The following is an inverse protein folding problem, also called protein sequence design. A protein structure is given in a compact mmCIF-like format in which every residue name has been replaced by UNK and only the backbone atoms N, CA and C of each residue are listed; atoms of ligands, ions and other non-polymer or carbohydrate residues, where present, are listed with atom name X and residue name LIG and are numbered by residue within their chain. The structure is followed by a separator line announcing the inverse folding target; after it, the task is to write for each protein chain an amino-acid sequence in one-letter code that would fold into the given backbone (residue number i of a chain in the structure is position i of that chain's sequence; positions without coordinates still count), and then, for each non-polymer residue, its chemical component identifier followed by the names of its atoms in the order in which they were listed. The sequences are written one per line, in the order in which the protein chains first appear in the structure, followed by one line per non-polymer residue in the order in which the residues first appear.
data_IF_658102625210
#
_entry.id   IF_658102625210
#
_cell.length_a   1.000
_cell.length_b   1.000
_cell.length_c   1.000
_cell.angle_alpha   90.00
_cell.angle_beta   90.00
_cell.angle_gamma   90.00
#
_symmetry.space_group_name_H-M   'P 1'
#
loop_
_entity.id
_entity.type
_entity.pdbx_description
1 polymer ?
#
# COMPACT_ATOMS: atom_id res chain seq x y z
N UNK A 1 11.80 -19.06 -0.16
CA UNK A 1 12.11 -18.45 -1.48
C UNK A 1 10.86 -18.46 -2.45
N UNK A 2 11.41 -19.93 -3.17
CA UNK A 2 10.13 -19.94 -4.07
C UNK A 2 8.58 -19.98 -3.91
N UNK A 3 7.93 -20.39 -3.01
CA UNK A 3 6.90 -20.20 -2.13
C UNK A 3 6.89 -17.92 -2.19
N UNK A 4 7.46 -17.76 -1.55
CA UNK A 4 7.21 -16.40 -1.58
C UNK A 4 7.13 -15.68 -3.09
N UNK A 5 8.13 -15.85 -4.26
CA UNK A 5 8.34 -15.29 -5.95
C UNK A 5 7.03 -16.05 -6.17
N UNK A 6 6.45 -17.34 -5.82
CA UNK A 6 5.32 -17.73 -6.60
C UNK A 6 4.16 -16.55 -5.60
N UNK A 7 3.82 -16.43 -4.25
CA UNK A 7 2.51 -15.60 -3.87
C UNK A 7 2.81 -14.10 -4.49
N UNK A 8 4.58 -13.66 -5.02
CA UNK A 8 4.28 -12.77 -5.43
C UNK A 8 3.57 -12.47 -6.63
N UNK A 9 3.77 -13.19 -7.56
CA UNK A 9 3.26 -13.69 -9.08
C UNK A 9 1.67 -13.66 -8.89
N UNK A 10 1.06 -14.62 -8.04
CA UNK A 10 0.23 -14.53 -7.63
C UNK A 10 -1.06 -13.42 -7.84
N UNK A 11 -0.18 -12.56 -6.70
CA UNK A 11 -0.45 -11.25 -6.52
C UNK A 11 -0.67 -10.31 -7.64
N UNK A 12 0.50 -10.57 -8.03
CA UNK A 12 0.62 -9.70 -9.55
C UNK A 12 -0.29 -9.97 -10.52
N UNK A 13 -0.38 -11.40 -10.68
CA UNK A 13 -1.56 -11.72 -11.69
C UNK A 13 -3.21 -11.06 -11.09
N UNK A 14 -3.69 -11.45 -9.77
CA UNK A 14 -4.87 -10.82 -9.86
C UNK A 14 -4.68 -9.21 -9.92
N UNK A 15 -3.44 -8.39 -9.42
CA UNK A 15 -3.73 -6.89 -9.97
C UNK A 15 -3.93 -7.20 -11.42
N UNK A 16 -3.10 -7.52 -12.45
CA UNK A 16 -3.32 -7.65 -13.56
C UNK A 16 -4.89 -8.18 -14.30
N UNK A 17 -6.00 -8.66 -13.30
CA UNK A 17 -7.57 -9.20 -13.39
C UNK A 17 -7.92 -8.11 -12.77
N UNK A 18 -7.44 -6.84 -12.41
CA UNK A 18 -8.16 -5.84 -11.80
C UNK A 18 -8.74 -6.18 -10.27
N UNK A 19 -8.15 -6.91 -9.66
CA UNK A 19 -8.30 -6.97 -7.97
C UNK A 19 -7.24 -6.57 -7.67
N UNK A 20 -7.49 -5.88 -5.81
CA UNK A 20 -6.70 -5.46 -5.25
C UNK A 20 -6.46 -6.56 -4.52
N UNK A 21 -5.67 -6.84 -3.75
CA UNK A 21 -5.60 -7.67 -2.36
C UNK A 21 -6.17 -6.77 -1.16
N UNK A 22 -6.73 -7.71 -0.26
CA UNK A 22 -7.35 -7.46 0.42
C UNK A 22 -7.09 -7.50 1.82
N UNK A 23 -6.76 -9.26 2.15
CA UNK A 23 -5.89 -9.90 3.49
C UNK A 23 -5.42 -10.88 3.21
N UNK A 24 -4.56 -11.63 4.31
CA UNK A 24 -4.62 -13.04 4.30
C UNK A 24 -6.29 -13.89 4.65
N UNK A 25 -6.29 -14.85 3.95
CA UNK A 25 -8.14 -15.20 4.60
C UNK A 25 -7.97 -15.48 5.80
N UNK A 26 -6.73 -15.77 6.94
CA UNK A 26 -7.23 -16.44 8.30
C UNK A 26 -7.93 -15.18 9.03
N UNK A 27 -7.19 -14.02 8.74
CA UNK A 27 -7.68 -12.85 9.55
C UNK A 27 -9.19 -12.30 9.09
N UNK A 28 -9.56 -13.29 8.74
CA UNK A 28 -11.28 -12.71 8.35
C UNK A 28 -11.97 -14.07 9.24
N UNK A 29 -13.05 -13.11 9.56
CA UNK A 29 -13.97 -14.37 10.57
C UNK A 29 -15.13 -15.07 9.50
N UNK A 30 -14.25 -16.14 9.38
CA UNK A 30 -15.67 -16.99 8.45
C UNK A 30 -17.06 -17.17 9.07
N UNK A 31 -17.84 -16.88 8.37
CA UNK A 31 -19.29 -17.51 8.79
C UNK A 31 -20.28 -18.64 8.00
N UNK A 32 -20.36 -19.60 8.50
CA UNK A 32 -20.50 -21.13 7.94
C UNK A 32 -19.55 -21.70 8.18
N UNK A 33 -19.67 -23.11 7.48
CA UNK A 33 -18.50 -24.32 7.55
C UNK A 33 -17.70 -24.61 6.34
N UNK A 34 -16.45 -24.69 5.99
CA UNK A 34 -16.30 -24.85 4.88
C UNK A 34 -16.01 -26.44 4.30
N UNK A 35 -16.32 -26.99 5.49
CA UNK A 35 -16.29 -28.74 5.40
C UNK A 35 -14.71 -28.94 5.04
N UNK A 36 -13.75 -28.31 5.07
CA UNK A 36 -12.37 -28.70 4.88
C UNK A 36 -11.34 -27.38 6.30
N UNK A 37 -10.34 -28.28 6.68
CA UNK A 37 -9.35 -28.04 7.40
C UNK A 37 -8.25 -26.76 6.35
N UNK A 38 -8.71 -27.18 5.07
CA UNK A 38 -7.05 -26.08 4.54
C UNK A 38 -7.58 -24.98 3.64
N UNK A 39 -7.43 -23.71 4.28
CA UNK A 39 -8.01 -22.64 3.59
C UNK A 39 -6.79 -22.11 2.30
N UNK A 40 -7.43 -21.08 1.55
CA UNK A 40 -6.86 -20.16 0.40
C UNK A 40 -5.67 -19.47 1.19
N UNK A 41 -4.60 -19.07 0.98
CA UNK A 41 -4.04 -18.06 1.44
C UNK A 41 -4.38 -16.37 1.24
N UNK A 42 -4.85 -15.93 0.64
CA UNK A 42 -5.13 -14.84 0.54
C UNK A 42 -6.70 -14.61 0.07
N UNK A 43 -7.36 -12.96 0.05
CA UNK A 43 -8.48 -12.72 -0.21
C UNK A 43 -8.26 -11.47 -0.38
N UNK A 44 -8.89 -11.33 -2.04
CA UNK A 44 -8.92 -9.60 -2.62
C UNK A 44 -10.56 -9.40 -3.25
N UNK A 45 -10.43 -8.22 -3.59
CA UNK A 45 -11.71 -7.40 -3.58
C UNK A 45 -11.74 -6.95 -5.38
N UNK A 46 -12.17 -6.33 -5.92
CA UNK A 46 -12.29 -5.35 -7.05
C UNK A 46 -13.39 -4.22 -6.80
N UNK A 47 -12.93 -3.00 -7.24
CA UNK A 47 -13.55 -1.97 -7.35
C UNK A 47 -15.14 -2.08 -7.50
N UNK A 48 -15.81 -1.54 -7.30
CA UNK A 48 -17.60 -1.85 -7.08
C UNK A 48 -18.13 -3.16 -7.58
N UNK A 49 -17.48 -3.70 -6.59
CA UNK A 49 -18.17 -5.68 -6.55
C UNK A 49 -18.16 -5.83 -4.86
N UNK A 50 -19.04 -5.95 -4.25
CA UNK A 50 -19.49 -6.04 -2.95
C UNK A 50 -18.91 -7.39 -2.45
N UNK A 51 -18.56 -8.40 -3.58
CA UNK A 51 -17.93 -9.55 -3.06
C UNK A 51 -16.66 -9.58 -3.28
N UNK A 52 -15.88 -10.81 -2.79
CA UNK A 52 -14.37 -10.45 -2.58
C UNK A 52 -14.22 -12.16 -3.40
N UNK A 53 -12.99 -12.26 -3.80
CA UNK A 53 -12.70 -13.01 -4.44
C UNK A 53 -11.36 -14.02 -3.49
N UNK A 54 -11.25 -14.87 -3.25
CA UNK A 54 -10.29 -15.90 -2.70
C UNK A 54 -9.05 -16.65 -3.21
N UNK A 55 -7.82 -16.61 -2.94
CA UNK A 55 -6.78 -16.83 -4.21
C UNK A 55 -5.93 -17.65 -2.71
N UNK A 56 -5.56 -19.12 -4.04
CA UNK A 56 -4.30 -19.94 -2.90
C UNK A 56 -3.33 -20.29 -4.16
N UNK A 57 -2.07 -19.75 -3.97
CA UNK A 57 -0.70 -19.96 -4.43
C UNK A 57 -0.15 -21.39 -4.45
N UNK A 58 0.63 -21.84 -5.48
CA UNK A 58 1.59 -22.88 -5.42
C UNK A 58 2.67 -22.66 -6.40
N UNK A 59 4.12 -22.86 -5.86
CA UNK A 59 5.11 -22.44 -6.76
C UNK A 59 6.25 -23.95 -6.84
N UNK A 60 6.50 -23.52 -7.92
CA UNK A 60 7.65 -25.01 -8.05
C UNK A 60 8.80 -24.59 -8.20
N UNK A 61 10.08 -25.72 -8.57
CA UNK A 61 11.39 -24.95 -9.41
C UNK A 61 11.14 -26.70 -10.01
N UNK A 62 10.74 -27.80 -9.76
CA UNK A 62 11.56 -29.11 -9.57
C UNK A 62 10.27 -30.18 -10.11
N UNK A 63 9.05 -30.06 -10.21
CA UNK A 63 8.30 -30.99 -10.48
C UNK A 63 8.02 -31.36 -12.25
N UNK A 64 7.53 -32.11 -12.70
CA UNK A 64 6.77 -32.34 -14.15
C UNK A 64 5.62 -30.95 -14.28
N UNK A 65 5.34 -30.43 -15.27
CA UNK A 65 4.68 -29.53 -15.62
C UNK A 65 3.24 -29.98 -15.62
N UNK A 66 3.04 -31.61 -15.98
CA UNK A 66 1.81 -31.51 -15.60
C UNK A 66 1.39 -32.16 -14.12
N UNK A 67 2.21 -32.39 -13.70
CA UNK A 67 2.18 -32.85 -11.65
C UNK A 67 2.11 -31.65 -11.33
N UNK A 68 2.80 -30.65 -11.92
CA UNK A 68 2.58 -29.27 -11.15
C UNK A 68 0.73 -28.55 -11.77
N UNK A 69 0.53 -29.01 -12.67
CA UNK A 69 -1.08 -28.27 -13.19
C UNK A 69 -1.85 -29.28 -12.37
N UNK A 70 -1.59 -29.94 -11.83
CA UNK A 70 -2.82 -31.13 -11.25
C UNK A 70 -2.81 -31.03 -9.67
N UNK A 71 -1.44 -30.27 -9.33
CA UNK A 71 -1.22 -29.95 -7.96
C UNK A 71 -2.41 -28.54 -8.00
N UNK A 72 -1.69 -27.51 -8.70
CA UNK A 72 -2.73 -26.42 -9.14
C UNK A 72 -3.76 -26.38 -8.70
N UNK A 73 -4.70 -27.59 -9.60
CA UNK A 73 -6.07 -27.65 -9.79
C UNK A 73 -6.64 -28.16 -8.32
N UNK A 74 -5.81 -29.24 -7.75
CA UNK A 74 -5.98 -29.45 -6.19
C UNK A 74 -6.14 -28.90 -5.33
N UNK A 75 -5.26 -27.70 -5.27
CA UNK A 75 -5.15 -26.61 -4.60
C UNK A 75 -6.52 -26.27 -4.81
N UNK A 76 -7.34 -25.69 -5.71
CA UNK A 76 -8.27 -25.17 -6.02
C UNK A 76 -9.56 -25.76 -5.37
N UNK A 77 -9.51 -26.95 -5.80
CA UNK A 77 -10.62 -28.35 -5.21
C UNK A 77 -10.86 -28.53 -4.05
N UNK A 78 -9.33 -27.87 -3.14
CA UNK A 78 -9.44 -28.66 -1.91
C UNK A 78 -9.47 -27.74 -1.05
N UNK A 79 -8.93 -26.01 -1.16
CA UNK A 79 -8.46 -25.39 -0.56
C UNK A 79 -9.73 -24.00 -1.13
N UNK A 80 -9.52 -24.22 -1.77
CA UNK A 80 -10.50 -22.61 -2.95
C UNK A 80 -12.50 -22.86 -2.89
N UNK A 81 -12.86 -23.57 -3.37
CA UNK A 81 -14.06 -24.01 -4.02
C UNK A 81 -14.74 -24.20 -2.65
N UNK A 82 -14.12 -24.90 -1.67
CA UNK A 82 -15.00 -24.92 -0.49
C UNK A 82 -14.99 -24.20 0.40
N UNK A 83 -15.20 -22.82 -0.19
CA UNK A 83 -15.27 -21.64 0.65
C UNK A 83 -16.25 -20.31 -0.32
N UNK A 84 -16.59 -21.13 -1.44
CA UNK A 84 -17.31 -20.46 -2.22
C UNK A 84 -18.50 -20.24 -1.99
N UNK A 85 -19.47 -18.74 -2.02
CA UNK A 85 -20.77 -18.98 -1.29
C UNK A 85 -20.17 -18.44 0.48
N UNK A 86 -19.49 -18.36 1.01
CA UNK A 86 -19.38 -18.64 2.36
C UNK A 86 -19.03 -16.66 2.77
N UNK A 87 -19.55 -16.28 3.66
CA UNK A 87 -18.90 -15.00 4.11
C UNK A 87 -17.85 -14.94 4.74
N UNK A 88 -17.09 -13.90 4.38
CA UNK A 88 -15.68 -13.67 4.47
C UNK A 88 -16.06 -12.39 5.01
N UNK A 89 -15.94 -12.08 7.19
CA UNK A 89 -16.30 -10.74 6.97
C UNK A 89 -17.79 -10.39 6.76
N UNK A 90 -17.50 -9.10 6.20
CA UNK A 90 -19.08 -8.49 5.80
C UNK A 90 -18.88 -9.24 4.51
N UNK A 91 -18.29 -10.04 3.57
CA UNK A 91 -18.69 -9.83 2.30
C UNK A 91 -18.39 -11.05 1.59
N UNK A 92 -19.16 -11.86 0.51
CA UNK A 92 -19.21 -13.40 -0.20
C UNK A 92 -18.21 -13.37 -0.80
N UNK A 93 -17.45 -14.37 -0.71
CA UNK A 93 -16.45 -15.37 -1.32
C UNK A 93 -17.82 -15.61 -2.63
N UNK A 94 -16.94 -14.98 -3.81
CA UNK A 94 -17.63 -15.07 -5.17
C UNK A 94 -16.69 -15.97 -5.55
N UNK A 95 -15.65 -15.63 -6.11
CA UNK A 95 -14.72 -15.95 -7.12
C UNK A 95 -13.50 -16.62 -6.57
N UNK A 96 -12.91 -17.40 -6.98
CA UNK A 96 -11.54 -18.50 -6.33
C UNK A 96 -10.91 -18.74 -7.66
N UNK A 97 -9.72 -18.80 -6.81
CA UNK A 97 -8.57 -18.82 -7.76
C UNK A 97 -7.43 -19.92 -7.25
N UNK A 98 -6.76 -20.62 -8.14
CA UNK A 98 -5.75 -21.29 -7.27
C UNK A 98 -4.59 -21.10 -8.50
N UNK A 99 -3.65 -20.08 -8.15
CA UNK A 99 -2.65 -19.77 -9.26
C UNK A 99 -1.16 -20.47 -8.96
N UNK A 100 -0.39 -21.19 -10.09
CA UNK A 100 0.31 -22.08 -9.60
C UNK A 100 1.32 -21.09 -10.89
N UNK A 101 2.46 -21.01 -9.82
CA UNK A 101 3.96 -20.47 -10.75
C UNK A 101 4.87 -21.81 -10.98
N UNK A 102 5.39 -21.79 -12.05
CA UNK A 102 5.96 -22.69 -13.08
C UNK A 102 7.73 -22.19 -13.26
N UNK A 103 8.71 -21.89 -12.23
CA UNK A 103 9.79 -21.59 -12.29
C UNK A 103 10.97 -21.93 -12.71
N UNK A 104 10.80 -22.59 -14.10
CA UNK A 104 12.02 -23.37 -15.01
C UNK A 104 13.21 -22.36 -14.80
N UNK A 105 12.83 -21.22 -14.39
CA UNK A 105 14.55 -20.43 -14.39
C UNK A 105 14.50 -19.27 -13.40
N UNK A 106 15.34 -18.28 -13.44
CA UNK A 106 15.46 -17.63 -12.01
C UNK A 106 14.67 -15.87 -12.87
N UNK A 107 14.64 -16.24 -14.42
CA UNK A 107 14.20 -14.93 -15.14
C UNK A 107 12.79 -15.76 -15.70
N UNK A 108 12.30 -16.76 -16.00
CA UNK A 108 11.13 -17.07 -16.28
C UNK A 108 10.17 -18.31 -15.60
N UNK A 109 8.68 -18.08 -15.93
CA UNK A 109 7.92 -18.84 -15.23
C UNK A 109 6.72 -18.98 -15.95
N UNK A 110 5.82 -19.76 -15.80
CA UNK A 110 4.40 -20.35 -16.59
C UNK A 110 3.12 -20.10 -15.11
N UNK A 111 2.43 -19.77 -15.44
CA UNK A 111 1.54 -19.50 -15.09
C UNK A 111 0.34 -20.49 -15.13
N UNK A 112 -0.43 -21.31 -14.03
CA UNK A 112 -1.13 -22.42 -14.35
C UNK A 112 -2.73 -21.86 -13.44
N UNK A 113 -3.46 -21.30 -14.21
CA UNK A 113 -4.21 -20.96 -13.22
C UNK A 113 -6.23 -21.52 -13.34
N UNK A 114 -6.45 -21.79 -12.30
CA UNK A 114 -8.00 -22.61 -11.87
C UNK A 114 -8.57 -21.52 -11.25
N UNK A 115 -9.98 -21.31 -12.01
CA UNK A 115 -10.52 -20.46 -11.48
C UNK A 115 -11.50 -21.01 -11.54
N UNK A 116 -12.89 -20.42 -10.80
CA UNK A 116 -14.38 -20.33 -10.93
C UNK A 116 -15.15 -19.63 -12.31
N UNK A 117 -15.72 -20.53 -12.73
CA UNK A 117 -15.85 -20.18 -14.22
C UNK A 117 -17.23 -18.59 -13.56
N UNK A 118 -17.23 -18.03 -14.56
CA UNK A 118 -17.85 -16.59 -14.23
C UNK A 118 -19.73 -16.77 -14.39
N UNK A 119 -19.83 -16.84 -13.27
CA UNK A 119 -21.74 -17.45 -12.78
C UNK A 119 -22.32 -16.54 -13.10
N UNK A 120 -23.48 -16.36 -13.99
CA UNK A 120 -24.09 -15.03 -14.22
C UNK A 120 -24.74 -14.91 -12.63
N UNK A 121 -25.28 -13.32 -12.15
CA UNK A 121 -25.11 -12.94 -11.47
C UNK A 121 -26.94 -12.04 -11.06
N UNK A 122 -27.83 -13.25 -11.73
CA UNK A 122 -29.54 -13.22 -11.89
C UNK A 122 -29.83 -13.92 -10.54
N UNK A 123 -29.10 -14.33 -9.91
CA UNK A 123 -30.02 -14.63 -7.97
C UNK A 123 -29.29 -14.19 -6.74
N UNK A 124 -28.04 -13.28 -6.88
CA UNK A 124 -27.75 -13.25 -5.55
C UNK A 124 -28.34 -12.05 -4.90
N UNK A 125 -28.73 -12.62 -3.39
CA UNK A 125 -29.64 -12.02 -2.44
C UNK A 125 -29.00 -10.63 -2.13
N UNK A 126 -29.20 -9.07 -1.98
CA UNK A 126 -29.13 -7.85 -1.97
C UNK A 126 -28.24 -7.77 -0.49
N UNK A 127 -27.34 -8.40 0.07
CA UNK A 127 -26.14 -8.73 1.04
C UNK A 127 -25.01 -8.32 0.85
N UNK A 128 -24.45 -7.18 0.31
CA UNK A 128 -23.25 -6.53 -0.46
C UNK A 128 -22.37 -6.51 0.59
N UNK A 129 -21.53 -6.68 0.71
CA UNK A 129 -20.49 -6.51 1.48
C UNK A 129 -19.58 -4.88 1.28
N UNK A 130 -19.36 -4.43 2.50
CA UNK A 130 -18.58 -3.04 2.58
C UNK A 130 -16.93 -3.35 2.24
N UNK A 131 -16.72 -2.38 0.57
CA UNK A 131 -15.82 -2.64 0.73
C UNK A 131 -14.55 -1.71 0.97
N UNK A 132 -15.17 -0.85 1.54
CA UNK A 132 -14.31 0.22 2.45
C UNK A 132 -13.67 -0.96 3.88
N UNK A 133 -14.40 -1.69 4.57
CA UNK A 133 -13.54 -2.25 5.48
C UNK A 133 -12.50 -3.09 4.90
N UNK A 134 -12.26 -3.76 3.25
CA UNK A 134 -11.21 -4.26 2.09
C UNK A 134 -10.18 -3.42 2.45
N UNK A 135 -10.19 -2.48 1.76
CA UNK A 135 -9.47 -0.89 1.50
C UNK A 135 -8.84 -0.77 2.70
N UNK A 136 -9.34 -0.60 4.01
CA UNK A 136 -8.93 -0.68 5.42
C UNK A 136 -7.89 -1.24 6.00
N UNK A 137 -7.98 -2.70 5.62
CA UNK A 137 -7.08 -3.65 5.63
C UNK A 137 -5.66 -3.88 4.82
N UNK A 138 -5.91 -3.19 3.82
CA UNK A 138 -5.15 -3.09 2.69
C UNK A 138 -3.75 -1.86 3.36
N UNK A 139 -4.33 -0.96 3.40
CA UNK A 139 -3.73 0.54 3.74
C UNK A 139 -2.88 0.01 5.41
N UNK A 140 -3.67 -0.49 6.48
CA UNK A 140 -3.01 -0.90 7.64
C UNK A 140 -1.49 -2.01 7.22
N UNK A 141 -1.62 -3.45 6.47
CA UNK A 141 -0.69 -3.53 5.79
C UNK A 141 0.40 -3.08 4.99
N UNK A 142 0.07 -1.95 4.55
CA UNK A 142 1.33 -1.12 3.48
C UNK A 142 2.11 -0.39 4.82
N UNK A 143 0.47 0.52 5.73
CA UNK A 143 1.71 1.01 6.70
C UNK A 143 2.33 -0.09 8.11
N UNK A 144 2.05 -0.91 8.18
CA UNK A 144 2.98 -2.53 8.17
C UNK A 144 4.15 -2.66 8.01
N UNK A 145 4.32 -1.99 6.67
CA UNK A 145 5.25 -1.90 5.99
C UNK A 145 6.37 -0.90 5.75
N UNK A 146 5.90 -0.26 6.10
CA UNK A 146 6.17 1.72 6.74
C UNK A 146 6.99 1.52 7.67
N UNK A 147 6.02 1.56 8.75
CA UNK A 147 6.11 1.95 10.14
C UNK A 147 6.80 0.66 11.11
N UNK A 148 6.23 -0.51 11.07
CA UNK A 148 6.49 -1.92 11.24
C UNK A 148 5.26 -2.37 12.15
N UNK A 149 5.55 -3.40 12.83
CA UNK A 149 4.02 -4.54 12.68
C UNK A 149 3.42 -3.93 14.09
N UNK A 150 3.85 -3.12 14.61
CA UNK A 150 3.30 -2.85 16.55
C UNK A 150 2.09 -1.46 15.63
N UNK A 151 2.50 -0.92 14.36
CA UNK A 151 1.63 0.27 13.99
C UNK A 151 0.65 -0.41 13.47
N UNK A 152 0.49 -1.22 12.69
CA UNK A 152 -0.29 -2.35 12.57
C UNK A 152 -1.19 -2.60 13.31
N UNK A 153 -0.68 -3.42 14.34
CA UNK A 153 -1.75 -3.78 15.39
C UNK A 153 -2.87 -2.66 16.37
N UNK A 154 -1.71 -1.71 16.54
CA UNK A 154 -2.28 -0.50 16.98
C UNK A 154 -3.62 0.20 16.10
N UNK A 155 -3.51 0.07 15.04
CA UNK A 155 -4.40 0.19 13.87
C UNK A 155 -5.33 -0.30 14.04
N UNK A 156 -5.34 -1.44 13.97
CA UNK A 156 -6.08 -2.93 14.22
C UNK A 156 -7.10 -2.88 15.20
N UNK A 157 -6.46 -1.98 16.68
CA UNK A 157 -7.09 -2.21 17.76
C UNK A 157 -7.64 -1.01 17.88
N UNK A 158 -7.37 0.24 16.33
CA UNK A 158 -8.30 1.29 17.06
C UNK A 158 -7.77 2.39 17.95
N UNK A 159 -6.16 2.17 17.93
CA UNK A 159 -5.84 3.05 19.52
C UNK A 159 -4.47 3.81 18.53
N UNK A 160 -4.45 3.53 17.26
CA UNK A 160 -3.43 4.65 16.75
C UNK A 160 -4.13 5.69 15.94
N UNK A 161 -3.21 6.52 16.08
CA UNK A 161 -3.13 7.89 15.95
C UNK A 161 -2.03 8.85 15.22
N UNK A 162 -2.13 9.63 14.09
CA UNK A 162 -1.31 10.06 13.54
C UNK A 162 -0.91 11.30 13.77
N UNK A 163 -1.79 12.10 14.75
CA UNK A 163 -1.39 13.34 15.15
C UNK A 163 -0.79 13.84 16.11
N UNK A 164 -0.13 12.84 16.95
CA UNK A 164 1.16 13.03 17.84
C UNK A 164 2.11 13.17 17.16
N UNK A 165 2.41 12.54 15.80
CA UNK A 165 3.88 12.24 15.17
C UNK A 165 3.92 12.80 13.94
N UNK A 166 5.50 12.77 13.77
CA UNK A 166 5.95 13.53 12.64
C UNK A 166 6.14 12.39 11.64
N UNK A 167 5.85 12.28 10.22
CA UNK A 167 6.52 11.80 9.06
C UNK A 167 7.72 12.29 8.45
N UNK A 168 8.12 11.14 7.41
CA UNK A 168 8.95 11.49 7.07
C UNK A 168 8.78 11.47 5.35
N UNK A 169 8.57 12.33 4.87
CA UNK A 169 8.43 12.72 3.06
C UNK A 169 9.50 12.95 2.16
N UNK A 170 9.29 12.54 1.25
CA UNK A 170 10.03 12.96 -0.11
C UNK A 170 9.34 13.49 -1.38
N UNK A 171 10.11 14.22 -1.60
CA UNK A 171 9.56 14.42 -3.56
C UNK A 171 10.59 13.60 -4.56
N UNK A 172 9.43 12.44 -5.03
CA UNK A 172 10.20 11.75 -6.21
C UNK A 172 9.10 11.62 -7.14
N UNK A 173 9.64 11.66 -8.49
CA UNK A 173 8.71 11.48 -9.30
C UNK A 173 7.72 12.90 -9.81
N UNK A 174 8.06 14.12 -8.85
CA UNK A 174 7.26 15.02 -9.02
C UNK A 174 5.96 15.19 -7.64
N UNK A 175 5.91 14.07 -6.82
CA UNK A 175 5.22 13.58 -6.02
C UNK A 175 5.88 13.40 -4.65
N UNK A 176 4.87 14.02 -3.29
CA UNK A 176 5.74 13.99 -2.19
C UNK A 176 5.03 12.13 -1.43
N UNK A 177 6.32 11.63 -0.91
CA UNK A 177 5.62 10.26 -0.60
C UNK A 177 6.02 10.01 0.81
N UNK A 178 5.44 9.38 1.88
CA UNK A 178 5.30 9.05 3.12
C UNK A 178 6.51 7.70 2.96
N UNK A 179 7.89 8.36 3.78
CA UNK A 179 8.48 6.92 3.74
C UNK A 179 8.38 6.29 5.15
N UNK A 180 8.64 4.69 4.87
CA UNK A 180 8.79 4.07 5.93
C UNK A 180 10.54 4.50 6.92
N UNK A 181 10.43 4.21 8.40
CA UNK A 181 11.34 4.12 9.13
C UNK A 181 11.79 3.04 9.79
N UNK A 182 12.91 2.34 9.48
CA UNK A 182 13.53 1.18 9.96
C UNK A 182 14.10 1.65 11.36
N UNK A 183 13.42 1.83 12.00
CA UNK A 183 14.06 1.66 13.57
C UNK A 183 15.18 1.71 14.24
N UNK A 184 15.87 2.61 13.32
CA UNK A 184 17.30 3.00 14.34
C UNK A 184 17.63 4.17 14.97
N UNK A 185 16.75 4.82 14.63
CA UNK A 185 16.03 6.54 14.93
C UNK A 185 14.76 6.60 15.16
N UNK A 186 13.61 5.28 15.14
CA UNK A 186 12.43 5.71 15.25
C UNK A 186 12.30 6.06 16.68
N UNK A 187 12.84 5.44 17.97
CA UNK A 187 12.95 5.68 19.42
C UNK A 187 13.31 7.34 19.58
N UNK A 188 13.85 7.85 18.96
CA UNK A 188 14.55 9.76 18.60
C UNK A 188 13.51 10.79 18.02
N UNK A 189 13.19 10.05 16.69
CA UNK A 189 12.78 11.19 15.55
C UNK A 189 10.89 11.46 16.20
N UNK A 190 10.60 10.55 16.93
CA UNK A 190 9.24 10.29 17.24
C UNK A 190 9.03 12.04 18.59
N UNK A 191 10.21 12.12 18.83
CA UNK A 191 9.72 12.97 20.41
C UNK A 191 10.59 14.62 19.99
N UNK A 192 11.10 14.83 19.59
CA UNK A 192 11.15 16.66 18.92
C UNK A 192 12.22 16.68 17.97
N UNK A 193 11.98 16.32 16.98
CA UNK A 193 12.80 16.79 15.58
C UNK A 193 12.16 17.80 14.73
N UNK A 194 12.10 19.46 14.38
CA UNK A 194 11.83 20.32 13.47
C UNK A 194 12.79 20.62 12.87
N UNK A 195 13.61 19.76 12.46
CA UNK A 195 14.78 19.40 11.35
C UNK A 195 14.66 19.30 10.09
N UNK A 196 15.01 20.23 9.17
CA UNK A 196 14.86 20.28 8.04
C UNK A 196 16.21 19.53 7.49
N UNK A 197 16.18 18.22 7.25
CA UNK A 197 17.26 17.68 6.50
C UNK A 197 17.78 17.85 4.92
N UNK A 198 18.90 19.13 5.01
CA UNK A 198 18.90 19.39 3.79
C UNK A 198 20.31 17.89 3.14
N UNK A 199 20.01 16.80 2.43
CA UNK A 199 21.37 16.07 1.81
C UNK A 199 21.79 17.28 0.45
N UNK A 200 22.89 17.48 0.87
CA UNK A 200 23.56 18.63 0.02
C UNK A 200 24.34 17.75 -0.91
N UNK A 201 23.63 17.58 -2.16
CA UNK A 201 24.31 16.61 -3.10
C UNK A 201 25.42 15.86 -3.43
N UNK A 202 25.78 15.09 -1.94
CA UNK A 202 27.03 14.63 -1.56
C UNK A 202 25.68 12.82 -1.48
N UNK A 203 26.48 11.89 -2.22
CA UNK A 203 25.80 10.86 -2.04
C UNK A 203 26.21 10.08 -1.18
N UNK A 204 25.00 10.71 0.34
CA UNK A 204 24.74 9.66 0.99
C UNK A 204 23.82 9.04 0.52
N UNK A 205 24.02 7.11 0.63
CA UNK A 205 23.62 6.33 0.23
C UNK A 205 22.34 6.23 1.11
N UNK A 206 20.98 6.30 0.64
CA UNK A 206 19.75 6.15 1.21
C UNK A 206 20.04 5.02 2.30
N UNK A 207 20.46 3.55 2.21
CA UNK A 207 21.19 2.96 2.52
C UNK A 207 21.64 3.34 4.30
N UNK A 208 22.34 4.46 4.35
CA UNK A 208 23.12 4.92 5.41
C UNK A 208 21.94 5.43 6.15
N UNK A 209 21.02 6.15 5.56
CA UNK A 209 19.98 6.49 6.38
C UNK A 209 18.57 5.62 7.08
N UNK A 210 18.65 4.17 7.14
CA UNK A 210 18.01 3.34 7.56
C UNK A 210 16.13 3.70 6.92
N UNK A 211 15.93 4.14 6.00
CA UNK A 211 15.10 3.93 5.56
C UNK A 211 14.73 2.90 4.90
N UNK A 212 13.02 2.42 4.97
CA UNK A 212 12.19 1.58 4.69
C UNK A 212 12.42 1.72 2.64
N UNK A 213 13.02 0.78 1.74
CA UNK A 213 12.27 0.58 0.28
C UNK A 213 11.19 0.86 0.08
N UNK A 214 10.17 0.94 1.12
CA UNK A 214 8.61 1.34 0.78
C UNK A 214 8.49 2.67 1.00
N UNK A 215 7.54 3.38 -0.15
CA UNK A 215 6.72 4.48 0.42
C UNK A 215 5.08 4.28 0.17
N UNK A 216 4.60 5.40 0.58
CA UNK A 216 3.23 5.69 0.25
C UNK A 216 3.02 6.89 -0.31
N UNK A 217 2.21 7.03 -1.17
CA UNK A 217 2.19 8.98 -2.39
C UNK A 217 0.94 9.48 -0.54
N UNK A 218 1.36 10.71 -0.60
CA UNK A 218 1.10 11.27 0.36
C UNK A 218 -0.01 11.85 0.76
N UNK A 219 -0.68 11.90 -0.09
CA UNK A 219 -2.25 12.59 -0.45
C UNK A 219 -3.10 11.31 -0.26
N UNK A 220 -2.55 9.93 -0.86
CA UNK A 220 -3.64 8.57 -0.60
C UNK A 220 -3.01 7.94 1.42
N UNK A 221 -1.84 9.04 1.45
CA UNK A 221 -1.36 7.93 3.10
C UNK A 221 -2.55 8.65 3.91
N UNK A 222 -2.78 10.61 3.46
CA UNK A 222 -3.15 10.99 4.68
C UNK A 222 -4.78 10.82 4.23
N UNK A 223 -5.36 10.19 3.18
CA UNK A 223 -6.75 9.48 3.21
C UNK A 223 -7.00 8.59 4.10
N UNK A 224 -5.72 7.50 3.78
CA UNK A 224 -5.61 6.33 4.74
C UNK A 224 -5.77 7.02 6.13
N UNK A 225 -5.34 7.61 6.76
CA UNK A 225 -5.32 7.85 8.15
C UNK A 225 -6.73 8.52 8.31
N UNK A 226 -7.26 9.33 7.27
CA UNK A 226 -8.45 10.00 8.12
C UNK A 226 -9.35 8.66 8.30
N UNK A 227 -9.61 7.69 7.38
CA UNK A 227 -10.30 6.39 7.49
C UNK A 227 -9.72 5.46 8.68
N UNK A 228 -8.80 5.30 9.14
CA UNK A 228 -8.04 4.54 10.28
C UNK A 228 -8.45 5.78 11.64
N UNK A 229 -8.40 6.76 11.15
CA UNK A 229 -8.85 7.55 13.20
C UNK A 229 -10.40 7.57 13.06
N UNK A 230 -11.04 7.47 12.30
CA UNK A 230 -12.32 7.73 12.02
C UNK A 230 -13.45 6.78 11.57
N UNK A 231 -12.89 5.17 11.44
CA UNK A 231 -13.32 4.22 10.58
C UNK A 231 -15.10 4.32 10.34
N UNK A 232 -15.85 4.72 11.30
CA UNK A 232 -17.59 4.82 11.40
C UNK A 232 -17.67 6.40 10.42
N UNK A 233 -17.01 6.98 10.05
CA UNK A 233 -17.13 8.39 9.61
C UNK A 233 -16.61 8.21 8.03
N UNK A 234 -15.50 8.14 7.86
CA UNK A 234 -14.59 8.12 7.43
C UNK A 234 -14.29 7.40 6.28
N UNK A 235 -15.04 5.36 6.61
CA UNK A 235 -14.28 5.03 5.72
C UNK A 235 -14.40 4.73 4.57
N UNK A 236 -15.85 5.60 3.60
CA UNK A 236 -15.62 5.96 2.41
C UNK A 236 -14.99 6.17 1.21
N UNK A 237 -13.87 7.42 1.89
CA UNK A 237 -12.73 7.99 1.68
C UNK A 237 -12.36 6.81 0.87
N UNK A 238 -11.60 5.59 1.33
CA UNK A 238 -10.85 4.34 0.83
C UNK A 238 -11.74 4.08 -0.42
N UNK A 239 -12.70 4.27 -0.82
CA UNK A 239 -13.53 3.57 -2.06
C UNK A 239 -12.76 4.86 -2.78
N UNK A 240 -12.72 6.20 -2.81
CA UNK A 240 -12.10 7.44 -3.47
C UNK A 240 -11.01 7.76 -3.72
N UNK A 241 -10.01 6.44 -3.37
CA UNK A 241 -8.58 7.12 -3.55
C UNK A 241 -7.97 7.25 -4.86
N UNK A 242 -7.40 7.83 -5.42
CA UNK A 242 -6.73 8.11 -6.50
C UNK A 242 -5.82 7.32 -7.11
N UNK A 243 -6.56 7.12 -8.38
CA UNK A 243 -5.34 5.82 -9.00
C UNK A 243 -4.39 6.57 -9.47
N UNK A 244 -3.21 5.97 -9.20
CA UNK A 244 -1.75 6.19 -9.95
C UNK A 244 -1.55 6.50 -11.79
N UNK A 245 -1.41 7.70 -12.06
CA UNK A 245 -1.33 7.02 -13.25
C UNK A 245 -0.08 6.36 -13.63
N UNK A 246 -0.78 5.69 -15.05
CA UNK A 246 0.38 4.69 -15.25
C UNK A 246 1.22 5.00 -16.12
N UNK A 247 1.20 6.38 -16.34
CA UNK A 247 2.65 7.03 -16.78
C UNK A 247 4.08 7.26 -15.18
N UNK A 248 3.17 7.55 -14.77
CA UNK A 248 4.06 7.36 -13.18
C UNK A 248 4.87 5.78 -12.59
N UNK A 249 3.73 4.80 -13.11
CA UNK A 249 4.45 3.56 -12.77
C UNK A 249 5.69 3.03 -13.77
N UNK A 250 5.36 3.39 -14.85
CA UNK A 250 6.20 2.92 -16.32
C UNK A 250 7.43 4.28 -15.76
N UNK A 251 7.71 5.06 -15.73
CA UNK A 251 8.72 6.37 -15.10
C UNK A 251 9.54 5.52 -13.92
N UNK A 252 8.91 5.29 -13.04
CA UNK A 252 9.25 4.49 -11.77
C UNK A 252 10.18 2.90 -11.94
N UNK A 253 9.44 2.77 -12.92
CA UNK A 253 10.14 1.04 -14.10
C UNK A 253 11.31 1.28 -14.14
N UNK A 254 11.44 2.57 -15.26
CA UNK A 254 12.76 3.14 -15.80
C UNK A 254 13.71 3.24 -14.86
N UNK A 255 13.18 4.11 -13.64
CA UNK A 255 14.01 4.64 -12.41
C UNK A 255 14.74 3.66 -11.62
N UNK A 256 14.34 1.89 -11.72
CA UNK A 256 15.02 1.04 -10.77
C UNK A 256 13.55 0.76 -9.79
N UNK A 257 12.74 1.17 -9.34
CA UNK A 257 11.17 1.57 -8.42
C UNK A 257 10.16 0.77 -9.07
N UNK A 258 8.88 0.50 -8.32
CA UNK A 258 7.76 0.56 -8.84
C UNK A 258 6.48 0.96 -8.21
N UNK A 259 5.64 1.72 -8.43
CA UNK A 259 4.45 2.47 -8.11
C UNK A 259 3.40 1.74 -8.84
N UNK A 260 2.43 1.15 -7.67
CA UNK A 260 1.01 0.62 -7.59
C UNK A 260 0.12 1.66 -7.81
N UNK A 261 -1.02 0.85 -8.28
CA UNK A 261 -2.20 1.63 -8.60
C UNK A 261 -3.02 2.62 -7.23
N UNK A 262 -2.93 1.73 -6.43
CA UNK A 262 -3.22 2.35 -4.72
C UNK A 262 -1.88 3.12 -4.12
N UNK A 263 -1.55 4.03 -5.10
CA UNK A 263 0.17 4.51 -4.24
C UNK A 263 0.58 4.24 -3.44
N UNK A 264 0.90 2.87 -3.56
CA UNK A 264 2.13 2.26 -2.44
C UNK A 264 3.10 2.24 -3.74
N UNK A 265 4.47 2.09 -2.97
CA UNK A 265 5.38 2.50 -4.03
C UNK A 265 6.93 1.83 -3.41
N UNK A 266 7.35 1.22 -4.36
CA UNK A 266 8.92 0.41 -3.78
C UNK A 266 9.98 1.62 -4.57
N UNK A 267 10.66 2.31 -3.56
CA UNK A 267 11.74 3.00 -4.43
C UNK A 267 12.90 2.20 -4.74
N UNK A 268 13.76 2.86 -5.75
CA UNK A 268 14.64 2.33 -6.34
C UNK A 268 16.12 2.18 -4.87
N UNK A 269 17.11 1.60 -5.72
CA UNK A 269 18.33 1.18 -4.66
C UNK A 269 18.62 2.34 -4.90
N UNK A 270 18.56 3.40 -5.48
CA UNK A 270 19.67 4.98 -5.59
C UNK A 270 18.79 5.74 -5.62
N UNK A 271 17.35 5.89 -5.05
CA UNK A 271 15.95 7.22 -5.26
C UNK A 271 17.16 8.20 -5.47
N UNK A 272 16.81 9.25 -6.17
CA UNK A 272 17.23 10.24 -5.73
C UNK A 272 16.51 11.39 -5.70
N UNK A 273 15.84 11.49 -4.35
CA UNK A 273 15.14 12.54 -3.80
C UNK A 273 15.30 13.43 -4.22
N UNK A 274 14.20 14.81 -4.82
CA UNK A 274 14.29 15.82 -4.93
C UNK A 274 14.49 16.55 -3.47
N UNK A 275 13.84 16.09 -2.31
CA UNK A 275 13.96 17.05 -1.14
C UNK A 275 13.27 15.38 0.02
N UNK A 276 13.63 15.27 1.06
CA UNK A 276 13.24 14.95 2.22
C UNK A 276 12.90 16.15 3.25
N UNK A 277 11.80 15.80 3.73
CA UNK A 277 10.97 16.59 4.54
C UNK A 277 10.56 15.85 5.65
N UNK A 278 10.50 16.26 7.15
CA UNK A 278 10.08 15.71 8.23
C UNK A 278 8.88 16.78 8.78
N UNK A 279 7.79 16.14 8.42
CA UNK A 279 6.73 17.35 9.36
C UNK A 279 5.37 16.57 10.29
N UNK A 280 4.68 17.06 10.64
CA UNK A 280 3.35 16.76 11.21
C UNK A 280 2.56 16.60 10.13
N UNK A 281 1.38 15.97 10.47
CA UNK A 281 0.14 15.64 9.26
C UNK A 281 -0.81 16.08 9.94
N UNK A 282 -1.51 17.37 9.40
CA UNK A 282 -2.90 17.75 9.70
C UNK A 282 -3.69 17.32 8.73
N UNK A 283 -4.33 16.55 9.53
CA UNK A 283 -5.87 15.40 9.33
C UNK A 283 -6.98 16.62 8.99
N UNK A 284 -7.13 18.23 9.53
CA UNK A 284 -8.21 18.63 8.91
C UNK A 284 -7.76 19.83 8.25
N UNK A 285 -6.54 20.25 7.83
CA UNK A 285 -6.17 21.29 7.12
C UNK A 285 -7.13 20.63 5.53
N UNK A 286 -7.23 20.01 5.06
CA UNK A 286 -7.55 19.48 3.77
C UNK A 286 -9.01 19.98 3.43
N UNK A 287 -9.81 20.56 4.23
CA UNK A 287 -10.81 20.91 4.21
C UNK A 287 -11.01 22.29 4.06
N UNK A 288 -10.18 22.93 4.20
CA UNK A 288 -9.67 24.64 3.66
C UNK A 288 -9.71 25.03 2.60
N UNK A 289 -8.45 24.25 1.88
CA UNK A 289 -8.23 23.81 0.45
C UNK A 289 -9.39 24.26 -0.70
N UNK A 290 -10.28 23.37 -0.46
CA UNK A 290 -11.16 22.74 -1.19
C UNK A 290 -12.41 23.90 -1.46
N UNK A 291 -12.38 24.59 -0.35
CA UNK A 291 -13.40 25.54 -0.39
C UNK A 291 -12.77 27.43 -0.81
N UNK A 292 -11.35 27.18 -0.35
CA UNK A 292 -10.45 28.35 -1.05
C UNK A 292 -10.79 28.53 -2.53
N UNK A 293 -10.57 27.62 -3.15
CA UNK A 293 -10.64 27.04 -4.56
C UNK A 293 -11.98 27.30 -5.26
N UNK A 294 -12.82 27.39 -4.60
CA UNK A 294 -14.18 27.19 -4.73
C UNK A 294 -14.65 28.63 -5.00
N UNK A 295 -14.34 29.73 -4.06
CA UNK A 295 -14.70 31.26 -3.81
C UNK A 295 -13.58 32.38 -4.73
N UNK A 296 -12.61 31.49 -5.47
CA UNK A 296 -11.71 32.68 -6.19
C UNK A 296 -12.06 33.24 -7.56
N UNK A 297 -13.10 34.10 -7.51
CA UNK A 297 -13.36 34.66 -8.55
C UNK A 297 -12.10 35.18 -9.10
N UNK A 298 -11.76 35.98 -10.75
CA UNK A 298 -10.17 36.32 -10.75
C UNK A 298 -10.26 37.81 -10.28
N UNK A 299 -9.39 37.55 -9.07
CA UNK A 299 -8.84 39.55 -9.11
C UNK A 299 -7.46 39.50 -9.74
N UNK A 300 -7.26 40.82 -10.13
CA UNK A 300 -5.64 41.15 -10.50
C UNK A 300 -4.72 40.63 -9.52
N UNK A 301 -3.66 39.58 -10.55
CA UNK A 301 -2.51 40.13 -9.84
C UNK A 301 -1.40 41.14 -9.23
N UNK A 302 -1.40 41.81 -8.01
CA UNK A 302 -0.86 43.11 -8.23
C UNK A 302 0.75 42.47 -7.36
N UNK A 303 1.75 42.05 -8.36
CA UNK A 303 3.13 41.90 -7.77
C UNK A 303 3.65 43.23 -6.79
N UNK A 304 3.88 43.05 -5.68
CA UNK A 304 4.42 43.98 -5.16
C UNK A 304 5.95 43.10 -4.66
N UNK A 305 6.93 44.35 -5.68
CA UNK A 305 7.73 43.87 -5.20
C UNK A 305 8.38 44.72 -3.94
N UNK A 306 9.22 44.04 -3.40
CA UNK A 306 9.82 45.42 -1.93
C UNK A 306 11.74 45.12 -2.31
N UNK A 307 12.23 45.51 -2.52
CA UNK A 307 13.66 45.73 -2.82
C UNK A 307 13.80 46.15 -1.70
N UNK A 308 15.09 45.59 -1.01
CA UNK A 308 16.09 45.95 0.30
C UNK A 308 15.90 46.44 1.47
N UNK A 309 16.78 47.11 2.44
CA UNK A 309 18.30 46.40 2.21
C UNK A 309 18.82 45.53 3.82
N UNK A 310 20.16 45.19 3.16
CA UNK A 310 21.29 44.41 3.91
C UNK A 310 21.03 43.99 5.56
N UNK A 311 20.97 42.67 5.88
CA UNK A 311 21.36 42.10 6.72
C UNK A 311 22.30 40.96 6.67
N UNK A 312 23.47 40.95 6.55
CA UNK A 312 24.61 39.89 6.89
C UNK A 312 24.42 39.33 8.10
N UNK A 313 23.84 38.24 7.85
CA UNK A 313 23.90 36.93 8.95
C UNK A 313 23.94 35.43 8.21
N UNK A 314 25.72 35.17 8.81
CA UNK A 314 26.03 33.86 8.16
C UNK A 314 25.40 32.82 8.89
N UNK A 315 25.08 31.93 7.93
CA UNK A 315 24.19 30.67 8.78
C UNK A 315 24.99 29.86 9.76
N UNK A 316 24.80 30.08 11.01
CA UNK A 316 25.08 29.44 12.16
C UNK A 316 25.26 27.91 11.83
N UNK A 317 26.69 27.90 12.04
CA UNK A 317 27.07 26.19 11.33
C UNK A 317 27.93 25.58 12.43
N UNK A 318 26.67 24.75 13.32
CA UNK A 318 27.27 23.38 14.27
C UNK A 318 27.79 22.73 13.70
N UNK A 319 28.84 22.73 14.08
CA UNK A 319 29.71 21.11 13.78
C UNK A 319 29.46 20.53 15.20
N UNK A 320 29.13 19.16 14.94
CA UNK A 320 29.32 18.10 16.04
C UNK A 320 30.16 17.25 15.62
N UNK A 321 31.12 17.13 16.24
CA UNK A 321 32.53 16.15 16.55
C UNK A 321 31.81 15.16 17.26
N UNK A 322 31.58 13.86 16.46
CA UNK A 322 31.79 12.64 17.37
C UNK A 322 33.18 12.49 17.58
N UNK A 323 33.27 12.01 18.93
CA UNK A 323 34.39 11.83 19.85
C UNK A 323 34.56 9.93 19.55
N UNK A 324 35.51 9.68 19.15
CA UNK A 324 35.79 8.36 19.03
C UNK A 324 35.95 7.73 20.33
#
# INVERSE_FOLDING_TARGET
MTGVVGDGLAYLQMICDGYEWFDHFENLPLTGSSGTARSPDFVFSRRDDLSVAIAESKATRGSSKERFGQTVSKAYTEQVSPYLGLKLGSSVASHGFAIGSYLTSNIRGELFIHHTETVDNSGRSDGGGDPSEVRRGNYINILSLLMGPEASRSMRSGSWSVRDRTVITTRWLGREWLLGNRGRYGDYLWDDIDEFFWFRKQRLPWRAASFSPFALDLEVATIAFRALERPEQEKELLNNIPEMPSRLAEEAKRAGGAIFPDGFAVLADDPLPERIVIRSIDLDSAEVEAAEHAEAQPGELRVQQYGGPDVKEKPHLVRLWLKE
#
